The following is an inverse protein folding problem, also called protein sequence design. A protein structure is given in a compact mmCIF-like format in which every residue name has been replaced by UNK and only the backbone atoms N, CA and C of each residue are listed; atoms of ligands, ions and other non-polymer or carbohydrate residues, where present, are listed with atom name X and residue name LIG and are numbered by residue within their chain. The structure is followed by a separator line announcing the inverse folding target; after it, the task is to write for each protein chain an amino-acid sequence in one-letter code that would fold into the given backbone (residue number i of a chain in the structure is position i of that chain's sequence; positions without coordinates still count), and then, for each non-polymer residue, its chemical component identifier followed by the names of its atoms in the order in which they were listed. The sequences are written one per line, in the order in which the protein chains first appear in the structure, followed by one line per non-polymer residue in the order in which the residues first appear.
data_IF_596387916950
#
_entry.id   IF_596387916950
#
_cell.length_a   1.000
_cell.length_b   1.000
_cell.length_c   1.000
_cell.angle_alpha   90.00
_cell.angle_beta   90.00
_cell.angle_gamma   90.00
#
_symmetry.space_group_name_H-M   'P 1'
#
loop_
_entity.id
_entity.type
_entity.pdbx_description
1 polymer ?
#
# COMPACT_ATOMS: atom_id res chain seq x y z
N UNK A 1 -7.10 -2.32 6.72
CA UNK A 1 -6.54 -0.76 5.80
C UNK A 1 -7.08 0.43 6.76
N UNK A 2 -6.96 0.84 7.51
CA UNK A 2 -7.74 2.09 8.30
C UNK A 2 -6.49 2.82 8.95
N UNK A 3 -5.38 3.21 8.34
CA UNK A 3 -4.95 4.23 8.45
C UNK A 3 -5.07 5.79 7.34
N UNK A 4 -4.43 6.41 8.26
CA UNK A 4 -5.06 7.72 7.11
C UNK A 4 -4.25 8.09 5.90
N UNK A 5 -2.89 7.53 6.25
CA UNK A 5 -2.09 7.46 4.95
C UNK A 5 -1.69 5.84 4.99
N UNK A 6 -1.63 4.79 4.19
CA UNK A 6 -1.00 3.92 3.79
C UNK A 6 0.09 3.92 2.83
N UNK A 7 1.01 3.29 3.71
CA UNK A 7 2.46 3.41 2.86
C UNK A 7 3.12 1.87 2.87
N UNK A 8 3.44 1.28 1.11
CA UNK A 8 4.08 -0.20 1.02
C UNK A 8 5.35 0.37 0.94
N UNK A 9 5.79 -1.05 0.93
CA UNK A 9 7.40 -1.43 0.45
C UNK A 9 7.15 -1.95 -1.51
N UNK A 10 8.17 -1.74 -1.91
CA UNK A 10 8.31 -2.27 -3.49
C UNK A 10 8.23 -3.78 -3.67
N UNK A 11 6.98 -4.40 -4.14
CA UNK A 11 6.62 -5.54 -4.67
C UNK A 11 6.27 -6.33 -3.21
N UNK A 12 5.44 -5.43 -1.88
CA UNK A 12 4.89 -5.72 -1.05
C UNK A 12 4.12 -6.77 -1.21
N UNK A 13 3.41 -7.85 -0.74
CA UNK A 13 2.49 -8.62 -1.12
C UNK A 13 1.32 -8.89 0.18
N UNK A 14 0.40 -7.56 0.02
CA UNK A 14 -0.60 -6.98 0.64
C UNK A 14 -2.15 -7.84 0.67
N UNK A 15 -2.69 -8.50 1.31
CA UNK A 15 -4.02 -9.03 0.57
C UNK A 15 -5.08 -9.86 2.56
N UNK A 16 -6.54 -9.49 2.40
CA UNK A 16 -7.20 -10.17 3.27
C UNK A 16 -7.08 -11.51 3.22
N UNK A 17 -6.68 -12.29 1.72
CA UNK A 17 -7.21 -13.48 1.51
C UNK A 17 -5.80 -14.03 0.69
N UNK A 18 -4.82 -15.22 0.88
CA UNK A 18 -4.09 -15.76 0.10
C UNK A 18 -4.35 -16.21 -1.17
N UNK A 19 -3.54 -15.51 -2.35
CA UNK A 19 -4.00 -15.64 -3.96
C UNK A 19 -4.21 -16.88 -4.48
N UNK A 20 -3.91 -18.28 -3.63
CA UNK A 20 -4.23 -19.54 -4.03
C UNK A 20 -6.14 -19.77 -3.29
N UNK A 21 -6.13 -19.32 -2.17
CA UNK A 21 -8.01 -19.54 -1.63
C UNK A 21 -8.72 -18.55 -2.71
N UNK A 22 -8.57 -17.45 -3.17
CA UNK A 22 -9.23 -16.74 -4.36
C UNK A 22 -9.27 -17.13 -5.44
N UNK A 23 -8.13 -17.68 -6.21
CA UNK A 23 -7.82 -18.64 -6.95
C UNK A 23 -8.99 -19.68 -7.28
N UNK A 24 -8.83 -20.67 -6.73
CA UNK A 24 -10.12 -21.63 -5.93
C UNK A 24 -11.20 -21.36 -5.87
N UNK A 25 -11.46 -19.97 -5.51
CA UNK A 25 -13.07 -19.49 -5.04
C UNK A 25 -13.38 -19.16 -6.54
N UNK A 26 -13.10 -17.82 -7.58
CA UNK A 26 -13.04 -17.12 -8.47
C UNK A 26 -13.11 -18.38 -9.63
N UNK A 27 -11.91 -19.23 -9.79
CA UNK A 27 -12.03 -20.38 -10.86
C UNK A 27 -11.21 -19.44 -11.88
N UNK A 28 -11.01 -18.62 -11.60
CA UNK A 28 -9.64 -17.71 -12.72
C UNK A 28 -8.50 -17.84 -12.67
N UNK A 29 -7.07 -17.44 -13.41
CA UNK A 29 -5.70 -16.99 -12.82
C UNK A 29 -5.98 -15.47 -12.46
N UNK A 30 -5.59 -15.40 -11.18
CA UNK A 30 -5.08 -14.43 -10.82
C UNK A 30 -4.25 -12.75 -11.39
N UNK A 31 -4.40 -11.69 -11.76
CA UNK A 31 -3.94 -10.85 -13.11
C UNK A 31 -2.24 -10.88 -12.41
N UNK A 32 -1.13 -10.47 -13.05
CA UNK A 32 -0.03 -10.52 -13.11
C UNK A 32 0.32 -9.27 -11.92
N UNK A 33 1.00 -9.26 -10.64
CA UNK A 33 1.42 -8.40 -10.02
C UNK A 33 -0.28 -8.30 -8.83
N UNK A 34 -1.18 -9.29 -9.13
CA UNK A 34 -2.24 -9.12 -7.54
C UNK A 34 -1.59 -9.57 -6.42
N UNK A 35 -2.38 -8.23 -6.15
CA UNK A 35 -1.94 -8.13 -4.21
C UNK A 35 -0.50 -7.43 -4.08
N UNK A 36 -0.13 -7.15 -5.32
CA UNK A 36 1.47 -6.46 -5.00
C UNK A 36 1.19 -4.49 -4.70
N UNK A 37 1.92 -4.21 -3.91
CA UNK A 37 2.16 -2.91 -3.91
C UNK A 37 1.65 -2.02 -4.84
N UNK A 38 2.40 -2.12 -5.99
CA UNK A 38 2.18 -1.59 -7.11
C UNK A 38 1.01 -1.45 -7.94
N UNK A 39 0.48 -2.76 -7.86
CA UNK A 39 -1.08 -3.17 -8.37
C UNK A 39 -2.40 -2.60 -7.38
N UNK A 40 -1.78 -2.54 -6.03
CA UNK A 40 -2.76 -2.20 -5.23
C UNK A 40 -2.51 -0.41 -5.08
N UNK A 41 -1.38 0.38 -5.57
CA UNK A 41 -1.32 1.51 -5.78
C UNK A 41 -2.54 2.06 -7.09
N UNK A 42 -2.52 1.58 -7.71
CA UNK A 42 -3.22 1.75 -9.13
C UNK A 42 -4.42 1.38 -8.81
N UNK A 43 -4.61 0.96 -7.97
CA UNK A 43 -5.89 0.75 -7.27
C UNK A 43 -6.78 1.44 -6.29
N UNK A 44 -5.89 2.51 -6.01
CA UNK A 44 -6.19 3.54 -4.57
C UNK A 44 -6.27 2.48 -3.50
N UNK A 45 -5.63 1.61 -3.01
CA UNK A 45 -5.84 1.06 -1.99
C UNK A 45 -4.43 1.63 -0.84
N UNK A 46 -3.17 1.43 -1.53
CA UNK A 46 -2.00 2.55 -1.28
C UNK A 46 -1.98 3.43 -1.57
N UNK A 47 -1.40 4.59 -0.97
CA UNK A 47 -1.07 5.84 -1.17
C UNK A 47 0.07 6.08 -1.57
N UNK A 48 1.22 5.25 -1.03
CA UNK A 48 2.47 5.76 -1.57
C UNK A 48 3.25 4.39 -1.29
N UNK A 49 4.09 4.11 -2.67
CA UNK A 49 5.40 2.99 -2.34
C UNK A 49 6.86 3.78 -2.08
N UNK A 50 7.29 3.04 -0.81
CA UNK A 50 8.77 3.97 -0.52
C UNK A 50 9.72 2.97 -0.42
N UNK A 51 10.98 2.79 -0.41
CA UNK A 51 12.09 1.95 -0.06
C UNK A 51 12.39 2.44 1.26
N UNK A 52 12.89 1.52 1.43
CA UNK A 52 13.01 1.37 3.31
C UNK A 52 14.05 2.29 4.05
N UNK A 53 15.03 2.50 2.65
CA UNK A 53 16.10 3.79 2.71
C UNK A 53 15.38 5.13 3.08
N UNK A 54 14.33 5.10 2.44
CA UNK A 54 13.59 6.81 2.25
C UNK A 54 12.59 6.63 3.64
N UNK A 55 11.73 5.85 3.56
CA UNK A 55 10.99 5.54 4.86
C UNK A 55 10.91 6.63 5.53
N UNK A 56 12.30 6.90 6.64
CA UNK A 56 12.15 7.67 7.64
C UNK A 56 12.31 9.41 7.11
N UNK A 57 12.72 9.26 5.83
CA UNK A 57 12.58 10.70 5.73
C UNK A 57 10.80 11.45 4.77
N UNK A 58 10.30 10.26 4.78
CA UNK A 58 9.57 10.51 3.53
C UNK A 58 8.62 10.59 5.07
N UNK A 59 8.19 9.37 6.50
CA UNK A 59 7.35 9.74 7.37
C UNK A 59 7.59 10.77 7.91
N UNK A 60 8.75 11.63 8.32
CA UNK A 60 9.26 12.95 8.76
C UNK A 60 8.25 14.04 7.85
N UNK A 61 8.75 13.82 6.74
CA UNK A 61 7.73 14.80 5.63
C UNK A 61 5.83 15.00 5.96
N UNK A 62 5.55 13.75 5.91
CA UNK A 62 4.06 13.21 6.49
C UNK A 62 3.83 13.98 7.67
N UNK A 63 4.16 13.47 9.08
CA UNK A 63 4.18 14.28 10.05
C UNK A 63 4.51 15.54 9.88
N UNK A 64 5.42 15.90 9.63
CA UNK A 64 5.43 17.31 9.93
C UNK A 64 3.81 18.30 8.75
N UNK A 65 4.03 17.91 7.68
CA UNK A 65 2.98 18.71 7.22
C UNK A 65 0.88 18.37 7.47
N UNK A 66 0.97 17.37 7.96
CA UNK A 66 0.10 16.99 8.67
C UNK A 66 -0.30 17.96 10.11
N UNK A 67 1.20 17.87 10.83
CA UNK A 67 0.89 18.42 11.70
C UNK A 67 0.92 20.48 11.89
N UNK A 68 1.50 21.01 10.35
CA UNK A 68 1.06 22.37 9.83
C UNK A 68 -0.30 22.38 9.92
N UNK A 69 -1.29 21.86 8.99
CA UNK A 69 -2.44 22.09 8.56
C UNK A 69 -3.61 21.67 9.95
N UNK A 70 -3.19 21.03 11.12
CA UNK A 70 -3.82 21.52 12.59
C UNK A 70 -3.98 22.63 13.04
N UNK A 71 -2.74 23.49 13.00
CA UNK A 71 -2.56 24.40 13.43
C UNK A 71 -3.05 25.59 12.75
N UNK A 72 -3.46 25.80 11.54
CA UNK A 72 -4.09 27.10 10.98
C UNK A 72 -5.99 26.57 11.36
#
# INVERSE_FOLDING_TARGET
MLGDVIIAEPKALVGFAGARVIEQTVRESLPEGFQRAEFLLEHGAIDMIVTRDQMPCDYYRLIKNTRAESRA
#
